data_IF_852685145176
#
_entry.id   IF_852685145176
#
_cell.length_a   1.000
_cell.length_b   1.000
_cell.length_c   1.000
_cell.angle_alpha   90.00
_cell.angle_beta   90.00
_cell.angle_gamma   90.00
#
_symmetry.space_group_name_H-M   'P 1'
#
loop_
_entity.id
_entity.type
_entity.pdbx_description
1 polymer ?
#
# COMPACT_ATOMS: atom_id res chain seq x y z
N UNK A 1 -11.24 13.02 -1.50
CA UNK A 1 -10.60 12.42 -0.20
C UNK A 1 -9.22 11.66 -0.33
N UNK A 2 -7.87 12.21 0.68
CA UNK A 2 -6.97 11.64 0.21
C UNK A 2 -6.48 10.72 1.59
N UNK A 3 -6.03 9.44 1.57
CA UNK A 3 -5.52 8.81 3.32
C UNK A 3 -3.93 8.11 2.77
N UNK A 4 -3.28 8.59 3.64
CA UNK A 4 -1.93 7.85 3.83
C UNK A 4 -2.21 6.61 5.06
N UNK A 5 -1.33 5.43 4.92
CA UNK A 5 -1.43 4.64 5.81
C UNK A 5 -0.22 4.35 6.86
N UNK A 6 0.24 4.67 7.91
CA UNK A 6 1.25 4.45 8.68
C UNK A 6 1.15 3.56 9.48
N UNK A 7 2.34 2.75 9.90
CA UNK A 7 2.46 1.92 11.40
C UNK A 7 2.96 2.54 12.53
N UNK A 8 1.86 2.23 13.26
CA UNK A 8 2.40 2.80 15.09
C UNK A 8 3.41 1.61 15.46
N UNK A 9 4.83 2.22 15.70
CA UNK A 9 5.78 0.97 16.24
C UNK A 9 5.49 1.15 17.80
N UNK A 10 4.75 1.51 18.47
CA UNK A 10 4.21 0.90 19.92
C UNK A 10 3.86 -0.46 19.62
N UNK A 11 2.66 -0.36 18.76
CA UNK A 11 1.45 -1.56 18.59
C UNK A 11 1.37 -2.24 17.19
N UNK A 12 2.34 -1.67 16.33
CA UNK A 12 2.15 -2.70 15.06
C UNK A 12 1.14 -2.48 13.86
N UNK A 13 0.32 -1.88 14.30
CA UNK A 13 -1.50 -1.42 13.96
C UNK A 13 -0.80 -0.52 12.85
N UNK A 14 -1.67 -0.89 12.06
CA UNK A 14 -2.37 0.55 10.69
C UNK A 14 -2.68 2.08 11.85
N UNK A 15 -2.73 3.22 11.01
CA UNK A 15 -3.31 3.80 11.28
C UNK A 15 -3.69 4.88 10.22
N UNK A 16 -4.81 4.84 9.86
CA UNK A 16 -4.75 5.73 8.38
C UNK A 16 -5.61 6.89 8.93
N UNK A 17 -4.48 8.15 8.34
CA UNK A 17 -5.01 9.52 8.08
C UNK A 17 -5.49 10.07 7.09
N UNK A 18 -6.61 11.03 7.32
CA UNK A 18 -7.22 11.41 6.02
C UNK A 18 -5.93 12.76 5.85
N UNK A 19 -5.57 13.19 4.87
CA UNK A 19 -5.19 14.21 4.41
C UNK A 19 -5.84 15.40 4.23
N UNK A 20 -6.49 16.20 4.51
CA UNK A 20 -7.33 17.30 4.39
C UNK A 20 -6.89 18.97 3.69
N UNK A 21 -5.97 19.35 4.04
CA UNK A 21 -5.52 20.82 3.58
C UNK A 21 -3.74 20.40 2.85
N UNK A 22 -3.32 19.38 2.45
CA UNK A 22 -1.99 19.30 2.23
C UNK A 22 -1.17 19.50 3.07
N UNK A 23 -1.36 20.43 4.21
CA UNK A 23 -0.36 21.64 5.25
C UNK A 23 0.84 21.14 5.52
N UNK A 24 1.77 21.91 6.40
CA UNK A 24 2.70 20.92 6.66
C UNK A 24 2.48 19.74 8.06
N UNK A 25 1.51 19.53 8.06
CA UNK A 25 0.75 18.40 9.53
C UNK A 25 0.15 17.01 8.57
N UNK A 26 -0.68 17.24 7.17
CA UNK A 26 -0.53 16.13 6.34
C UNK A 26 1.01 15.75 5.35
N UNK A 27 1.74 16.96 5.30
CA UNK A 27 2.95 16.32 4.22
C UNK A 27 3.93 15.57 5.51
N UNK A 28 4.16 15.45 7.43
CA UNK A 28 4.38 15.05 7.57
C UNK A 28 4.09 13.62 7.98
N UNK A 29 2.59 13.10 7.46
CA UNK A 29 1.97 11.99 7.85
C UNK A 29 2.45 10.93 6.40
N UNK A 30 2.76 12.29 5.33
CA UNK A 30 3.10 11.56 4.10
C UNK A 30 4.09 10.95 4.39
N UNK A 31 5.35 11.33 5.15
CA UNK A 31 7.10 11.29 5.50
C UNK A 31 6.41 9.85 6.07
N UNK A 32 6.12 9.82 7.24
CA UNK A 32 5.53 8.90 7.95
C UNK A 32 5.18 7.69 7.13
N UNK A 33 3.86 7.65 6.38
CA UNK A 33 3.90 7.17 5.36
C UNK A 33 5.05 6.17 4.40
N UNK A 34 6.03 7.29 4.54
CA UNK A 34 7.24 6.75 3.52
C UNK A 34 8.20 6.06 4.05
N UNK A 35 8.70 6.23 5.40
CA UNK A 35 9.20 5.81 6.11
C UNK A 35 9.91 4.58 6.27
N UNK A 36 10.55 3.91 5.86
CA UNK A 36 10.85 2.28 5.68
C UNK A 36 11.74 2.19 6.86
N UNK A 37 11.57 0.78 7.48
CA UNK A 37 12.31 0.91 8.36
C UNK A 37 13.64 0.46 8.31
N UNK A 38 14.66 0.91 9.33
CA UNK A 38 16.40 0.82 8.88
C UNK A 38 17.06 1.82 7.75
N UNK A 39 16.24 2.28 6.90
CA UNK A 39 16.24 3.57 6.11
C UNK A 39 15.59 4.65 6.56
N UNK A 40 14.51 4.86 7.56
CA UNK A 40 14.00 6.04 8.06
C UNK A 40 14.46 6.56 9.10
N UNK A 41 14.10 7.61 10.18
CA UNK A 41 13.65 7.44 11.46
C UNK A 41 12.16 7.26 11.75
N UNK A 42 11.69 6.97 13.06
CA UNK A 42 10.22 7.49 13.37
C UNK A 42 10.26 8.53 13.63
N UNK A 43 8.99 8.79 13.00
CA UNK A 43 8.57 9.76 12.56
C UNK A 43 7.31 10.20 13.69
N UNK A 44 7.39 11.27 14.90
CA UNK A 44 6.57 11.51 15.60
C UNK A 44 5.48 12.91 15.64
N UNK A 45 4.03 12.05 15.63
CA UNK A 45 3.19 12.92 15.35
C UNK A 45 2.19 12.89 16.51
N UNK A 46 2.07 13.82 17.50
CA UNK A 46 1.37 13.87 18.24
C UNK A 46 1.71 13.00 19.29
N UNK A 47 0.95 12.12 19.88
CA UNK A 47 1.00 10.68 20.73
C UNK A 47 1.92 9.27 19.89
N UNK A 48 1.84 9.74 18.87
CA UNK A 48 1.94 8.33 17.51
C UNK A 48 3.85 8.65 17.40
N UNK A 49 4.50 7.08 16.96
CA UNK A 49 5.55 6.89 16.34
C UNK A 49 5.87 6.02 15.26
N UNK A 50 5.88 6.79 14.54
CA UNK A 50 4.91 6.18 12.84
C UNK A 50 6.36 5.76 11.95
N UNK A 51 6.48 4.77 11.58
CA UNK A 51 6.90 4.10 10.33
C UNK A 51 5.97 4.04 9.12
N UNK A 52 6.70 3.22 7.98
CA UNK A 52 6.09 2.71 6.55
C UNK A 52 4.93 1.90 6.92
N UNK A 53 3.59 2.71 5.91
CA UNK A 53 2.49 1.91 7.09
C UNK A 53 2.26 0.36 6.02
N UNK A 54 3.42 0.67 4.82
CA UNK A 54 3.03 -1.23 4.53
C UNK A 54 3.71 -1.93 4.80
N UNK A 55 4.38 -1.79 6.33
CA UNK A 55 4.61 -3.03 6.82
C UNK A 55 3.02 -3.52 7.94
N UNK A 56 2.01 -2.36 8.38
CA UNK A 56 1.11 -3.12 8.78
C UNK A 56 0.00 -3.50 7.79
N UNK A 57 -0.28 -2.56 6.81
CA UNK A 57 -1.30 -2.82 5.75
C UNK A 57 -0.88 -2.08 4.39
N UNK A 58 -0.45 -3.26 4.07
CA UNK A 58 0.06 -2.25 2.40
C UNK A 58 -0.65 -2.02 1.55
N UNK A 59 -1.66 -2.80 1.46
CA UNK A 59 -2.79 -2.57 0.23
C UNK A 59 -4.44 -1.99 1.27
N UNK A 60 -4.87 -1.34 2.06
CA UNK A 60 -5.92 -0.93 2.61
C UNK A 60 -7.20 -1.35 2.11
N UNK A 61 -7.21 -2.48 1.14
CA UNK A 61 -8.94 -2.60 0.90
C UNK A 61 -9.72 -2.77 1.58
N UNK A 62 -9.77 -3.58 2.53
CA UNK A 62 -10.54 -3.91 3.78
C UNK A 62 -11.21 -2.37 4.52
N UNK A 63 -10.38 -1.33 4.90
CA UNK A 63 -9.82 -0.12 5.50
C UNK A 63 -11.26 0.63 4.85
N UNK A 64 -10.86 0.71 3.33
CA UNK A 64 -11.93 1.49 2.17
C UNK A 64 -13.61 0.93 2.38
N UNK A 65 -13.50 -0.41 2.60
CA UNK A 65 -14.74 -1.05 2.53
C UNK A 65 -15.57 -0.88 3.58
N UNK A 66 -14.54 -0.69 5.31
CA UNK A 66 -15.20 -0.43 6.23
C UNK A 66 -15.51 1.15 6.30
N UNK A 67 -15.14 1.84 6.09
CA UNK A 67 -15.35 3.33 5.90
C UNK A 67 -16.43 3.61 4.52
N UNK A 68 -16.97 2.58 4.17
CA UNK A 68 -18.35 2.53 2.67
C UNK A 68 -17.94 2.78 1.75
N UNK A 69 -16.78 2.28 0.88
CA UNK A 69 -16.31 2.23 -0.73
C UNK A 69 -16.44 0.77 -0.52
N UNK A 70 -17.75 0.54 -1.39
CA UNK A 70 -18.17 -0.74 -1.96
C UNK A 70 -17.75 -1.68 -2.99
N UNK A 71 -16.95 -0.92 -3.91
CA UNK A 71 -16.50 -0.71 -5.66
C UNK A 71 -14.97 0.18 -5.39
N UNK A 72 -14.12 -0.72 -6.06
CA UNK A 72 -12.64 -0.21 -5.45
C UNK A 72 -12.07 -0.35 -6.97
N UNK A 73 -11.17 0.50 -7.65
CA UNK A 73 -10.15 0.81 -8.56
C UNK A 73 -8.95 0.50 -7.51
N UNK A 74 -8.17 -0.67 -7.95
CA UNK A 74 -7.08 -1.21 -7.33
C UNK A 74 -5.83 -1.25 -7.83
N UNK A 75 -4.68 -0.19 -7.42
CA UNK A 75 -3.44 -0.35 -8.30
C UNK A 75 -1.96 -1.19 -7.82
N UNK A 76 -1.91 -2.06 -8.45
CA UNK A 76 -0.88 -3.04 -7.30
C UNK A 76 0.44 -2.87 -8.79
N UNK A 77 1.48 -2.94 -7.83
CA UNK A 77 3.12 -3.20 -8.40
C UNK A 77 3.77 -4.12 -8.67
N UNK A 78 2.51 -5.41 -8.13
CA UNK A 78 3.64 -6.87 -8.29
C UNK A 78 2.50 -7.13 -9.46
N UNK A 79 2.83 -8.23 -10.12
CA UNK A 79 1.93 -9.01 -11.40
C UNK A 79 0.93 -10.04 -10.27
N UNK A 80 0.36 -10.64 -11.21
CA UNK A 80 -0.47 -11.75 -10.96
C UNK A 80 0.20 -13.05 -10.66
N UNK A 81 -0.22 -13.51 -9.50
CA UNK A 81 0.43 -14.62 -8.78
C UNK A 81 2.12 -14.61 -7.81
N UNK A 82 2.35 -13.45 -8.07
CA UNK A 82 2.97 -12.94 -7.04
C UNK A 82 3.08 -13.76 -5.56
N UNK A 83 3.90 -13.57 -5.27
CA UNK A 83 3.81 -14.39 -3.50
C UNK A 83 4.94 -13.54 -2.71
N UNK A 84 4.77 -12.93 -1.40
CA UNK A 84 5.71 -12.30 -0.73
C UNK A 84 6.21 -13.00 0.12
N UNK A 85 7.45 -12.91 0.22
CA UNK A 85 8.22 -14.10 1.40
C UNK A 85 9.01 -13.51 2.41
N UNK A 86 9.20 -13.95 3.43
CA UNK A 86 9.78 -13.19 4.34
C UNK A 86 10.77 -12.39 4.44
N UNK A 87 10.89 -11.15 5.05
CA UNK A 87 11.76 -10.46 5.37
C UNK A 87 12.86 -10.23 5.62
N UNK A 88 14.48 -11.13 4.48
CA UNK A 88 15.26 -11.37 5.28
C UNK A 88 16.27 -10.58 5.79
N UNK A 89 15.63 -8.72 6.23
CA UNK A 89 16.39 -8.21 7.00
C UNK A 89 15.85 -8.39 8.80
N UNK A 90 14.96 -9.05 8.65
CA UNK A 90 14.01 -9.55 9.87
C UNK A 90 15.16 -9.38 11.45
N UNK A 91 16.26 -10.58 11.32
CA UNK A 91 17.09 -10.00 12.31
C UNK A 91 17.60 -8.28 12.51
N UNK A 92 18.20 -8.20 11.63
CA UNK A 92 18.48 -6.64 11.94
C UNK A 92 17.51 -5.25 12.63
N UNK A 93 16.38 -6.07 11.76
CA UNK A 93 14.92 -4.88 12.41
C UNK A 93 15.27 -5.51 13.86
N UNK A 94 14.72 -6.73 14.26
CA UNK A 94 14.64 -7.48 15.94
C UNK A 94 16.00 -6.51 16.72
N UNK A 95 17.27 -6.57 16.16
CA UNK A 95 18.31 -5.37 16.90
C UNK A 95 18.01 -4.18 16.68
N UNK A 96 16.77 -3.75 15.74
CA UNK A 96 17.32 -1.96 15.70
C UNK A 96 15.97 -1.95 16.67
N UNK A 97 15.00 -1.98 16.91
CA UNK A 97 13.46 -1.96 17.24
C UNK A 97 13.14 -3.09 18.48
N UNK A 98 14.05 -3.59 19.13
CA UNK A 98 14.34 -4.02 20.58
C UNK A 98 13.34 -3.52 21.12
N UNK A 99 12.90 -2.14 21.62
CA UNK A 99 12.23 -1.40 22.34
C UNK A 99 10.29 -1.34 21.93
N UNK A 100 9.95 -1.85 20.59
CA UNK A 100 8.94 -2.20 19.89
C UNK A 100 9.05 -3.44 19.17
N UNK A 101 8.51 -4.50 20.13
CA UNK A 101 8.45 -5.56 20.05
C UNK A 101 7.02 -6.43 18.97
N UNK A 102 6.20 -5.48 18.85
CA UNK A 102 5.02 -5.35 18.21
C UNK A 102 5.30 -5.06 17.25
N UNK A 103 6.36 -4.02 16.68
CA UNK A 103 6.64 -3.43 15.12
C UNK A 103 7.40 -4.86 14.84
N UNK A 104 7.90 -5.02 15.66
CA UNK A 104 9.14 -6.28 14.97
C UNK A 104 7.99 -7.35 14.09
N UNK A 105 7.03 -7.89 15.78
CA UNK A 105 6.13 -9.00 14.96
C UNK A 105 5.34 -8.38 13.37
N UNK A 106 4.83 -7.23 13.82
CA UNK A 106 4.21 -6.94 12.36
C UNK A 106 5.22 -6.63 11.45
N UNK A 107 6.41 -6.70 11.25
CA UNK A 107 7.44 -6.88 10.20
C UNK A 107 7.40 -8.20 9.77
N UNK A 108 7.76 -9.30 11.07
CA UNK A 108 7.52 -10.77 10.74
C UNK A 108 6.65 -11.33 9.77
N UNK A 109 5.24 -10.80 9.89
CA UNK A 109 4.37 -11.40 9.03
C UNK A 109 3.40 -10.62 8.63
N UNK A 110 4.20 -9.46 7.90
CA UNK A 110 3.96 -8.87 6.64
C UNK A 110 3.88 -9.53 5.18
N UNK A 111 4.10 -10.47 5.52
CA UNK A 111 4.60 -10.96 4.14
C UNK A 111 3.47 -12.35 4.18
N UNK A 112 2.53 -12.83 5.32
CA UNK A 112 1.12 -13.48 5.48
C UNK A 112 0.29 -12.79 5.16
N UNK A 113 -0.28 -11.76 5.54
CA UNK A 113 -0.89 -10.34 5.70
C UNK A 113 -1.33 -10.14 4.21
N UNK A 114 0.15 -9.60 3.50
CA UNK A 114 0.35 -9.39 2.31
C UNK A 114 -0.29 -10.44 1.24
N UNK A 115 -0.07 -11.50 1.36
CA UNK A 115 -0.12 -12.59 0.64
C UNK A 115 -1.79 -12.99 0.93
N UNK A 116 -2.56 -12.91 2.07
CA UNK A 116 -3.78 -12.88 2.36
C UNK A 116 -4.83 -12.11 1.38
N UNK A 117 -4.08 -10.66 1.80
CA UNK A 117 -4.90 -9.47 1.17
C UNK A 117 -4.96 -9.68 -0.19
N UNK A 118 -3.56 -10.30 -1.15
CA UNK A 118 -3.66 -10.34 -2.65
C UNK A 118 -4.71 -11.33 -2.92
N UNK A 119 -5.13 -12.57 -2.27
CA UNK A 119 -5.99 -13.71 -2.23
C UNK A 119 -7.18 -13.34 -2.18
N UNK A 120 -7.31 -11.88 -1.42
CA UNK A 120 -9.00 -11.34 -0.76
C UNK A 120 -9.25 -10.43 -2.10
N UNK A 121 -8.06 -10.07 -2.55
CA UNK A 121 -8.02 -8.82 -3.84
C UNK A 121 -8.77 -9.70 -5.21
N UNK A 122 -8.34 -10.90 -5.26
CA UNK A 122 -8.13 -11.73 -6.63
C UNK A 122 -10.06 -11.91 -6.34
N UNK A 123 -10.10 -12.84 -5.39
CA UNK A 123 -11.71 -12.85 -5.28
C UNK A 123 -12.78 -11.49 -6.04
N UNK A 124 -12.33 -10.33 -4.95
CA UNK A 124 -13.21 -9.34 -5.12
C UNK A 124 -12.84 -8.99 -6.81
N UNK A 125 -11.83 -9.02 -7.67
CA UNK A 125 -11.20 -8.83 -8.98
C UNK A 125 -12.43 -9.76 -9.62
N UNK A 126 -12.48 -11.08 -9.49
CA UNK A 126 -12.67 -12.53 -9.73
C UNK A 126 -14.87 -12.10 -9.78
N UNK A 127 -15.04 -11.86 -8.84
CA UNK A 127 -16.46 -11.46 -8.61
C UNK A 127 -17.37 -10.28 -9.41
N UNK A 128 -16.00 -9.35 -10.01
CA UNK A 128 -16.01 -8.41 -10.65
C UNK A 128 -16.32 -6.75 -9.79
N UNK A 129 -16.35 -7.40 -8.18
CA UNK A 129 -16.67 -6.51 -7.41
C UNK A 129 -15.60 -4.80 -7.76
N UNK A 130 -14.49 -5.17 -7.63
CA UNK A 130 -13.06 -4.50 -7.70
C UNK A 130 -12.87 -4.68 -9.46
N UNK A 131 -11.80 -3.55 -9.66
CA UNK A 131 -11.01 -3.48 -10.72
C UNK A 131 -9.73 -3.57 -10.31
N UNK A 132 -8.54 -4.53 -11.07
CA UNK A 132 -7.41 -4.13 -10.62
C UNK A 132 -6.51 -3.93 -11.95
N UNK A 133 -5.65 -3.25 -11.60
CA UNK A 133 -4.58 -2.70 -12.62
C UNK A 133 -3.22 -3.03 -12.09
N UNK A 134 -2.21 -4.20 -12.65
CA UNK A 134 -0.88 -4.34 -12.68
C UNK A 134 -0.43 -4.76 -13.47
N UNK A 135 1.24 -4.71 -12.99
CA UNK A 135 2.12 -5.03 -14.36
C UNK A 135 1.77 -6.66 -14.71
N UNK A 136 1.69 -6.66 -16.22
CA UNK A 136 2.16 -8.13 -16.53
C UNK A 136 2.94 -9.19 -16.31
N UNK A 137 3.83 -8.32 -15.80
CA UNK A 137 5.68 -9.27 -15.36
C UNK A 137 6.27 -8.42 -14.40
N UNK A 138 6.88 -9.07 -13.82
CA UNK A 138 8.22 -8.26 -12.78
C UNK A 138 8.54 -6.94 -12.88
N UNK A 139 8.25 -5.74 -12.22
CA UNK A 139 9.27 -4.75 -12.90
C UNK A 139 10.46 -4.62 -12.72
N UNK A 140 11.14 -5.42 -12.37
CA UNK A 140 12.66 -5.56 -11.99
C UNK A 140 13.43 -4.61 -11.23
N UNK A 141 12.43 -3.98 -10.40
CA UNK A 141 13.14 -2.14 -9.55
C UNK A 141 13.39 -2.45 -8.45
N UNK A 142 14.58 -1.61 -7.71
CA UNK A 142 14.77 -1.84 -6.46
C UNK A 142 13.33 -0.91 -5.70
N UNK A 143 13.37 -1.22 -4.76
CA UNK A 143 12.83 -0.01 -3.29
C UNK A 143 13.56 0.95 -3.33
N UNK A 144 14.80 1.60 -3.55
CA UNK A 144 15.55 2.39 -3.14
C UNK A 144 16.12 3.14 -5.02
N UNK A 145 15.56 2.58 -5.70
CA UNK A 145 16.00 3.07 -7.18
C UNK A 145 16.67 4.19 -7.30
N UNK A 146 17.44 4.88 -8.14
CA UNK A 146 17.89 6.33 -7.90
C UNK A 146 18.06 6.59 -10.03
N UNK A 147 18.29 5.10 -10.58
CA UNK A 147 18.24 5.56 -11.67
C UNK A 147 17.26 6.06 -12.49
N UNK A 148 17.61 7.13 -13.13
CA UNK A 148 16.35 8.09 -14.19
C UNK A 148 15.46 7.68 -14.88
N UNK A 149 16.20 6.07 -15.76
CA UNK A 149 16.32 5.73 -16.93
C UNK A 149 15.18 4.70 -16.36
N UNK A 150 15.49 3.81 -15.32
CA UNK A 150 15.19 3.12 -14.48
C UNK A 150 13.56 3.15 -14.17
N UNK A 151 14.22 4.33 -13.63
CA UNK A 151 12.83 5.12 -12.88
C UNK A 151 11.39 5.39 -14.42
N UNK A 152 11.56 6.19 -15.55
CA UNK A 152 10.85 6.03 -16.85
C UNK A 152 10.71 5.12 -17.14
N UNK A 153 11.46 3.91 -17.34
CA UNK A 153 11.05 2.68 -18.04
C UNK A 153 9.96 2.00 -17.53
N UNK A 154 9.91 1.97 -15.99
CA UNK A 154 8.67 1.92 -14.79
C UNK A 154 7.78 2.76 -15.21
N UNK A 155 7.57 3.63 -14.94
CA UNK A 155 6.92 4.82 -15.44
C UNK A 155 5.45 4.55 -16.69
N UNK A 156 6.97 4.75 -17.97
CA UNK A 156 5.91 4.34 -19.35
C UNK A 156 5.82 2.73 -19.34
N UNK A 157 5.93 1.53 -18.94
CA UNK A 157 4.99 0.53 -18.35
C UNK A 157 3.57 0.38 -17.81
N UNK A 158 3.82 1.43 -16.56
CA UNK A 158 2.48 1.50 -15.76
C UNK A 158 2.00 2.86 -16.63
N UNK A 159 2.07 3.42 -17.19
CA UNK A 159 1.37 3.99 -18.02
C UNK A 159 0.81 3.47 -19.42
N UNK A 160 1.14 2.22 -20.11
CA UNK A 160 0.55 1.87 -21.43
C UNK A 160 -0.27 0.55 -20.61
N UNK A 161 0.51 -0.13 -19.51
CA UNK A 161 -0.86 -1.05 -19.05
C UNK A 161 -2.04 -0.34 -18.63
N UNK A 162 -1.85 0.90 -17.81
CA UNK A 162 -3.45 1.57 -17.72
C UNK A 162 -4.10 2.14 -19.25
N UNK A 163 -3.24 2.57 -20.32
CA UNK A 163 -3.89 3.39 -21.29
C UNK A 163 -4.73 1.86 -21.67
N UNK A 164 -4.45 0.92 -22.13
CA UNK A 164 -4.86 -0.14 -23.07
C UNK A 164 -6.39 -0.69 -22.07
N UNK A 165 -6.48 -0.34 -20.79
CA UNK A 165 -7.42 -0.60 -20.32
C UNK A 165 -8.27 0.71 -19.50
N UNK A 166 -8.06 2.01 -20.46
CA UNK A 166 -9.24 2.91 -20.24
C UNK A 166 -10.65 3.04 -20.32
N UNK A 167 -11.04 2.06 -21.41
CA UNK A 167 -12.37 2.22 -21.91
C UNK A 167 -13.06 1.15 -20.48
N UNK A 168 -12.26 -0.15 -20.55
CA UNK A 168 -12.54 -1.11 -19.16
C UNK A 168 -12.59 0.00 -18.02
N UNK A 169 -11.90 0.53 -17.39
CA UNK A 169 -11.95 1.65 -16.26
C UNK A 169 -13.07 2.55 -16.02
N UNK A 170 -13.23 2.91 -17.62
CA UNK A 170 -14.24 4.51 -17.60
C UNK A 170 -15.85 3.51 -17.38
N UNK A 171 -16.16 2.31 -17.92
CA UNK A 171 -17.11 1.33 -18.16
C UNK A 171 -17.41 1.45 -16.13
N UNK A 172 -16.46 0.70 -15.49
CA UNK A 172 -16.47 0.16 -14.21
C UNK A 172 -17.15 0.93 -13.21
N UNK A 173 -16.12 2.36 -13.38
CA UNK A 173 -16.21 3.52 -12.83
C UNK A 173 -17.62 4.34 -12.96
N UNK A 174 -18.58 3.84 -14.21
CA UNK A 174 -19.84 4.43 -14.56
C UNK A 174 -20.63 3.64 -13.82
N UNK A 175 -20.50 2.25 -13.84
CA UNK A 175 -21.25 1.02 -12.73
C UNK A 175 -21.08 1.37 -11.40
N UNK A 176 -20.16 1.85 -10.69
CA UNK A 176 -19.63 1.92 -9.64
C UNK A 176 -21.02 3.11 -9.36
N UNK A 177 -20.65 4.37 -10.05
CA UNK A 177 -21.40 5.45 -9.75
C UNK A 177 -23.26 5.36 -9.91
N UNK A 178 -23.63 4.66 -10.93
CA UNK A 178 -24.93 4.30 -10.92
C UNK A 178 -25.27 3.20 -9.29
N UNK A 179 -24.24 2.32 -9.01
CA UNK A 179 -24.89 1.67 -7.67
C UNK A 179 -24.89 2.78 -6.62
N UNK A 180 -23.96 3.66 -6.42
CA UNK A 180 -24.07 4.52 -5.48
C UNK A 180 -24.75 5.54 -5.57
N UNK A 181 -25.59 5.84 -6.29
CA UNK A 181 -27.30 6.79 -6.49
C UNK A 181 -28.08 5.86 -5.99
N UNK A 182 -28.23 4.34 -6.14
CA UNK A 182 -29.39 3.38 -5.67
C UNK A 182 -29.47 3.34 -3.97
#
# INVERSE_FOLDING_TARGET
DYFVVCTDVRTGDPIYHKCRTGDAEDVRWMEASASMPLAAKIVKIGHYGLLDGGVADSIPIRFFESIGYKRNLIILTQPKGFVKKKNPMLPAIRARYLRYPAFVEAVADRHERYNETLSYISMLEQSGKDYVIRPPIPLEIGAMERDPDQLRRVYETGRAVAQIQVDKIRAFLETAKAEAEE
#
